data_IF_955069387927
#
_entry.id   IF_955069387927
#
_cell.length_a   1.000
_cell.length_b   1.000
_cell.length_c   1.000
_cell.angle_alpha   90.00
_cell.angle_beta   90.00
_cell.angle_gamma   90.00
#
_symmetry.space_group_name_H-M   'P 1'
#
loop_
_entity.id
_entity.type
_entity.pdbx_description
1 polymer ?
#
# COMPACT_ATOMS: atom_id res chain seq x y z
N UNK A 1 29.86 -25.94 28.27
CA UNK A 1 30.49 -25.68 27.25
C UNK A 1 32.01 -26.09 27.29
N UNK A 2 32.68 -27.71 26.53
CA UNK A 2 33.25 -28.69 26.77
C UNK A 2 35.10 -27.50 26.84
N UNK A 3 35.82 -28.07 28.14
CA UNK A 3 36.56 -27.22 28.47
C UNK A 3 37.72 -27.71 27.60
N UNK A 4 38.70 -26.71 27.02
CA UNK A 4 39.48 -27.22 25.51
C UNK A 4 40.63 -27.81 26.72
N UNK A 5 40.86 -27.49 27.73
CA UNK A 5 42.30 -28.27 28.29
C UNK A 5 41.75 -29.47 28.94
N UNK A 6 41.16 -30.37 29.40
CA UNK A 6 40.91 -31.23 30.33
C UNK A 6 39.41 -31.86 30.16
N UNK A 7 38.53 -31.60 28.86
CA UNK A 7 37.61 -32.05 28.96
C UNK A 7 35.69 -31.83 29.40
N UNK A 8 36.10 -31.85 30.65
CA UNK A 8 35.01 -31.63 31.44
C UNK A 8 33.58 -30.39 30.49
N UNK A 9 32.64 -31.17 31.12
CA UNK A 9 31.59 -30.18 30.52
C UNK A 9 30.97 -29.20 31.80
N UNK A 10 31.99 -28.77 33.34
CA UNK A 10 31.34 -28.37 33.69
C UNK A 10 32.13 -27.02 34.13
N UNK A 11 31.58 -25.90 33.88
CA UNK A 11 31.76 -24.68 33.45
C UNK A 11 31.25 -23.94 34.20
N UNK A 12 31.92 -22.55 34.75
CA UNK A 12 31.01 -21.33 35.32
C UNK A 12 31.46 -19.90 34.09
N UNK A 13 30.23 -19.45 34.07
CA UNK A 13 30.47 -17.71 32.88
C UNK A 13 31.06 -17.15 34.21
N UNK A 14 31.83 -15.79 34.20
CA UNK A 14 32.78 -15.22 34.57
C UNK A 14 32.20 -13.56 33.75
N UNK A 15 32.11 -13.67 32.93
CA UNK A 15 32.30 -12.51 32.19
C UNK A 15 31.63 -12.57 30.69
N UNK A 16 30.21 -11.66 30.60
CA UNK A 16 29.49 -11.51 29.20
C UNK A 16 29.86 -10.21 28.70
N UNK A 17 30.22 -10.09 27.44
CA UNK A 17 30.16 -8.91 26.63
C UNK A 17 29.62 -9.18 25.10
N UNK A 18 28.57 -8.36 25.01
CA UNK A 18 28.38 -7.89 23.25
C UNK A 18 29.54 -7.39 22.57
N UNK A 19 29.70 -8.42 21.22
CA UNK A 19 30.85 -8.00 20.30
C UNK A 19 30.78 -6.59 19.97
N UNK A 20 31.97 -5.57 19.22
CA UNK A 20 31.75 -4.60 18.65
C UNK A 20 30.93 -4.52 18.03
N UNK A 21 30.59 -5.19 16.77
CA UNK A 21 29.67 -5.40 15.76
C UNK A 21 28.06 -5.95 16.24
N UNK A 22 28.13 -5.80 17.45
CA UNK A 22 26.69 -6.53 18.11
C UNK A 22 26.63 -8.05 17.60
N UNK A 23 27.11 -8.49 16.55
CA UNK A 23 26.70 -9.96 15.90
C UNK A 23 26.46 -11.42 17.13
N UNK A 24 27.34 -11.27 17.80
CA UNK A 24 28.18 -12.60 19.23
C UNK A 24 28.13 -11.89 20.24
N UNK A 25 28.04 -12.62 21.46
CA UNK A 25 28.17 -12.37 22.88
C UNK A 25 29.55 -13.52 23.41
N UNK A 26 30.42 -12.52 23.59
CA UNK A 26 31.77 -12.77 24.12
C UNK A 26 31.61 -13.42 25.30
N UNK A 27 31.71 -14.62 26.26
CA UNK A 27 31.65 -15.18 27.27
C UNK A 27 32.92 -15.50 27.78
N UNK A 28 33.26 -15.51 29.29
CA UNK A 28 34.80 -15.79 29.86
C UNK A 28 33.98 -16.73 30.49
N UNK A 29 34.78 -17.94 30.23
CA UNK A 29 34.23 -19.27 30.88
C UNK A 29 35.19 -19.89 32.10
N UNK A 30 35.17 -20.17 33.17
CA UNK A 30 36.33 -20.53 34.26
C UNK A 30 35.50 -22.11 33.92
N UNK A 31 36.25 -23.27 33.90
CA UNK A 31 36.24 -24.79 34.03
C UNK A 31 36.24 -25.05 35.92
N UNK A 32 34.93 -25.97 36.48
CA UNK A 32 35.09 -26.01 37.50
C UNK A 32 36.14 -27.34 37.79
N UNK A 33 36.50 -28.06 37.16
CA UNK A 33 37.43 -29.22 37.17
C UNK A 33 39.09 -28.96 37.20
N UNK A 34 39.70 -28.35 36.24
CA UNK A 34 40.73 -27.48 36.07
C UNK A 34 41.18 -26.03 36.46
N UNK A 35 40.05 -25.36 36.80
CA UNK A 35 40.21 -24.14 37.04
C UNK A 35 40.19 -22.94 35.97
N UNK A 36 40.80 -23.61 34.49
CA UNK A 36 41.43 -22.91 33.66
C UNK A 36 40.57 -21.76 33.08
N UNK A 37 40.89 -20.80 32.65
CA UNK A 37 40.03 -19.63 32.01
C UNK A 37 39.75 -20.19 30.02
N UNK A 38 38.76 -19.76 29.96
CA UNK A 38 38.28 -20.08 28.49
C UNK A 38 37.44 -19.12 27.94
N UNK A 39 37.71 -18.64 26.52
CA UNK A 39 36.42 -17.97 25.89
C UNK A 39 35.52 -18.56 25.00
N UNK A 40 34.21 -18.59 24.99
CA UNK A 40 33.54 -18.64 24.23
C UNK A 40 32.93 -17.76 23.37
N UNK A 41 32.19 -17.73 21.79
CA UNK A 41 31.57 -17.15 21.06
C UNK A 41 30.13 -17.27 20.90
N UNK A 42 28.90 -16.69 21.57
CA UNK A 42 28.16 -17.46 20.99
C UNK A 42 27.50 -16.54 20.51
N UNK A 43 26.89 -16.99 18.70
CA UNK A 43 26.15 -16.41 17.57
C UNK A 43 24.78 -16.86 18.34
N UNK A 44 23.97 -15.51 17.77
CA UNK A 44 22.16 -15.89 17.29
C UNK A 44 22.50 -17.02 16.19
N UNK A 45 22.16 -17.80 15.71
CA UNK A 45 22.16 -18.93 15.04
C UNK A 45 20.03 -18.32 14.09
N UNK A 46 20.77 -17.51 13.42
CA UNK A 46 19.40 -17.44 12.40
C UNK A 46 18.85 -18.50 11.27
N UNK A 47 17.90 -18.80 11.80
CA UNK A 47 17.21 -20.00 10.92
C UNK A 47 16.96 -19.33 9.65
N UNK A 48 17.62 -19.64 8.37
CA UNK A 48 17.19 -19.18 7.46
C UNK A 48 15.87 -19.33 6.80
N UNK A 49 14.61 -18.01 6.68
CA UNK A 49 13.93 -18.88 6.12
C UNK A 49 13.91 -19.52 4.84
N UNK A 50 12.95 -20.63 4.44
CA UNK A 50 13.32 -21.42 3.03
C UNK A 50 12.28 -20.88 3.05
N UNK A 51 12.30 -20.81 0.95
CA UNK A 51 11.08 -20.60 0.14
C UNK A 51 10.98 -22.34 -0.70
N UNK A 52 9.87 -22.63 -0.43
CA UNK A 52 9.44 -23.63 -1.49
C UNK A 52 8.94 -23.23 -2.87
N UNK A 53 9.67 -23.24 -3.77
CA UNK A 53 9.32 -22.85 -5.48
C UNK A 53 8.62 -24.25 -5.94
N UNK A 54 8.02 -23.24 -7.16
CA UNK A 54 6.48 -24.31 -7.49
C UNK A 54 6.91 -25.83 -8.02
N UNK A 55 8.14 -26.12 -8.09
CA UNK A 55 8.85 -27.05 -8.73
C UNK A 55 8.90 -28.17 -7.79
N UNK A 56 9.06 -27.58 -6.25
CA UNK A 56 9.19 -28.06 -4.94
C UNK A 56 10.28 -27.92 -4.75
N UNK A 57 11.21 -27.60 -5.41
CA UNK A 57 12.56 -26.93 -4.33
C UNK A 57 12.41 -26.41 -3.71
N UNK A 58 13.91 -26.01 -2.44
CA UNK A 58 13.86 -25.07 -1.27
C UNK A 58 14.78 -24.35 -1.56
N UNK A 59 14.86 -23.41 -1.48
CA UNK A 59 16.14 -22.14 -1.50
C UNK A 59 15.89 -21.61 -0.08
N UNK A 60 16.93 -21.06 0.12
CA UNK A 60 17.25 -19.88 1.11
C UNK A 60 16.52 -18.60 0.64
N UNK A 61 16.01 -17.67 1.62
CA UNK A 61 15.42 -16.46 0.99
C UNK A 61 16.63 -15.21 0.81
N UNK A 62 16.09 -15.02 -0.18
CA UNK A 62 17.31 -13.66 -0.92
C UNK A 62 16.61 -12.50 -1.19
N UNK A 63 16.34 -11.23 -0.36
CA UNK A 63 16.54 -9.99 -0.70
C UNK A 63 16.32 -9.69 -2.07
N UNK A 64 17.58 -9.83 -2.58
CA UNK A 64 18.13 -9.21 -3.88
C UNK A 64 16.88 -9.85 -5.03
N UNK A 65 17.11 -10.92 -5.02
CA UNK A 65 15.58 -11.57 -5.92
C UNK A 65 14.54 -11.10 -5.84
N UNK A 66 14.14 -10.84 -4.37
CA UNK A 66 12.54 -10.31 -4.43
C UNK A 66 12.69 -8.58 -4.83
N UNK A 67 13.92 -7.96 -4.17
CA UNK A 67 13.76 -6.38 -4.94
C UNK A 67 13.86 -6.16 -6.56
N UNK A 68 15.04 -6.98 -6.97
CA UNK A 68 15.15 -7.25 -8.52
C UNK A 68 13.57 -7.23 -9.27
N UNK A 69 13.16 -8.39 -8.71
CA UNK A 69 11.88 -8.52 -9.17
C UNK A 69 10.52 -7.67 -9.31
N UNK A 70 10.85 -7.13 -8.03
CA UNK A 70 9.89 -5.98 -8.45
C UNK A 70 10.43 -4.66 -9.19
N UNK A 71 11.46 -4.51 -8.84
CA UNK A 71 12.89 -3.29 -9.57
C UNK A 71 11.98 -3.33 -11.11
N UNK A 72 12.15 -4.78 -11.99
CA UNK A 72 12.35 -4.99 -13.07
C UNK A 72 10.18 -4.88 -13.18
N UNK A 73 9.44 -4.92 -12.90
CA UNK A 73 8.32 -4.78 -12.86
C UNK A 73 7.81 -3.44 -13.16
N UNK A 74 8.30 -2.39 -11.86
CA UNK A 74 8.09 -1.36 -11.58
C UNK A 74 9.56 -0.13 -12.76
N UNK A 75 9.87 -0.33 -13.55
CA UNK A 75 11.09 -0.12 -14.67
C UNK A 75 10.39 1.01 -15.85
N UNK A 76 11.28 2.29 -15.50
CA UNK A 76 10.02 3.33 -16.02
C UNK A 76 8.84 3.73 -15.84
N UNK A 77 8.50 3.71 -14.42
CA UNK A 77 6.99 3.80 -13.91
C UNK A 77 7.67 4.63 -12.83
N UNK A 78 6.50 5.86 -12.46
CA UNK A 78 7.24 6.99 -11.70
C UNK A 78 6.86 6.36 -10.10
N UNK A 79 7.73 5.53 -9.99
CA UNK A 79 7.67 4.75 -8.60
C UNK A 79 9.38 5.75 -8.45
N UNK A 80 9.09 6.00 -6.73
CA UNK A 80 10.69 6.54 -6.52
C UNK A 80 11.37 5.10 -5.64
N UNK A 81 12.70 5.04 -5.80
CA UNK A 81 13.53 4.07 -5.35
C UNK A 81 13.38 4.00 -3.77
N UNK A 82 13.06 4.73 -3.21
CA UNK A 82 12.58 4.90 -1.68
C UNK A 82 11.74 3.97 -1.39
N UNK A 83 10.75 4.17 -2.40
CA UNK A 83 9.47 3.60 -2.19
C UNK A 83 9.18 2.36 -2.36
N UNK A 84 10.49 1.72 -3.62
CA UNK A 84 10.64 0.21 -4.06
C UNK A 84 11.24 -0.05 -2.60
N UNK A 85 12.11 0.45 -1.98
CA UNK A 85 12.91 -0.53 -0.98
C UNK A 85 12.20 -0.41 0.32
N UNK A 86 11.09 0.70 0.72
CA UNK A 86 10.46 0.45 1.35
C UNK A 86 9.07 -0.52 1.36
N UNK A 87 8.77 -1.01 0.14
CA UNK A 87 7.97 -2.00 0.09
C UNK A 87 8.80 -3.10 0.34
N UNK A 88 9.95 -3.43 -0.33
CA UNK A 88 10.64 -4.27 0.15
C UNK A 88 10.72 -4.84 1.68
N UNK A 89 11.31 -3.79 2.15
CA UNK A 89 11.13 -3.97 3.65
C UNK A 89 9.72 -4.37 4.17
N UNK A 90 8.54 -4.00 4.29
CA UNK A 90 7.10 -4.36 4.60
C UNK A 90 6.99 -5.61 4.15
N UNK A 91 7.20 -5.96 3.18
CA UNK A 91 7.01 -7.52 2.41
C UNK A 91 8.07 -8.53 3.63
N UNK A 92 9.16 -8.00 3.69
CA UNK A 92 10.17 -8.45 4.65
C UNK A 92 9.20 -8.88 5.77
N UNK A 93 9.06 -7.74 6.87
CA UNK A 93 8.47 -7.39 7.79
C UNK A 93 7.53 -8.60 7.84
N UNK A 94 6.15 -8.78 7.02
CA UNK A 94 5.09 -9.85 6.80
C UNK A 94 5.70 -11.28 6.80
N UNK A 95 6.23 -11.31 6.27
CA UNK A 95 6.83 -13.17 6.01
C UNK A 95 8.21 -13.34 7.35
N UNK A 96 8.41 -12.42 8.14
CA UNK A 96 9.24 -12.95 9.09
C UNK A 96 8.17 -12.88 10.29
N UNK A 97 7.15 -12.02 10.23
CA UNK A 97 6.27 -12.41 11.39
C UNK A 97 5.34 -13.36 11.19
N UNK A 98 5.43 -14.11 10.34
CA UNK A 98 4.20 -15.35 9.91
C UNK A 98 5.65 -16.50 11.20
N UNK A 99 6.28 -16.30 11.49
CA UNK A 99 7.27 -17.23 12.37
C UNK A 99 7.39 -18.58 11.55
N UNK A 100 7.11 -18.44 10.64
CA UNK A 100 7.80 -19.91 9.42
C UNK A 100 8.63 -20.22 9.31
N UNK A 101 9.37 -21.40 8.92
CA UNK A 101 10.50 -21.81 8.84
C UNK A 101 10.69 -21.88 7.12
N UNK A 102 9.27 -22.32 6.65
CA UNK A 102 9.02 -22.21 5.21
C UNK A 102 7.73 -21.56 4.64
N UNK A 103 8.16 -20.77 3.78
CA UNK A 103 6.95 -20.15 2.72
C UNK A 103 7.08 -20.49 1.07
N UNK A 104 5.94 -20.68 0.54
CA UNK A 104 5.72 -21.14 -0.60
C UNK A 104 6.35 -19.53 -1.49
N UNK A 105 7.19 -20.17 -2.96
CA UNK A 105 7.21 -18.50 -3.41
C UNK A 105 5.71 -18.20 -4.07
N UNK A 106 4.61 -18.76 -4.13
CA UNK A 106 3.40 -18.86 -4.33
C UNK A 106 2.59 -17.38 -3.55
N UNK A 107 2.82 -17.30 -2.35
CA UNK A 107 2.97 -16.54 -0.98
C UNK A 107 3.22 -15.68 -1.13
N UNK A 108 4.76 -15.43 -1.50
CA UNK A 108 5.27 -14.36 -1.45
C UNK A 108 5.00 -13.27 -2.61
N UNK A 109 4.41 -13.73 -3.88
CA UNK A 109 3.98 -13.91 -5.08
C UNK A 109 2.94 -12.60 -4.87
N UNK A 110 1.93 -13.09 -4.66
CA UNK A 110 0.61 -12.59 -3.37
C UNK A 110 0.71 -11.59 -2.75
N UNK A 111 1.51 -11.96 -2.02
CA UNK A 111 1.56 -10.54 -1.34
C UNK A 111 2.74 -9.45 -1.95
N UNK A 112 3.41 -9.51 -3.02
CA UNK A 112 3.82 -8.65 -3.72
C UNK A 112 3.19 -7.65 -4.84
N UNK A 113 2.27 -8.53 -5.14
CA UNK A 113 1.30 -8.38 -6.32
C UNK A 113 -0.19 -7.42 -5.22
N UNK A 114 -0.13 -7.76 -4.12
CA UNK A 114 -1.22 -6.91 -2.80
C UNK A 114 -0.85 -5.59 -3.01
N UNK A 115 0.55 -5.41 -2.70
CA UNK A 115 1.17 -4.65 -2.53
C UNK A 115 1.34 -2.88 -3.69
N UNK A 116 1.62 -4.06 -4.69
CA UNK A 116 2.00 -3.12 -6.10
C UNK A 116 0.82 -2.67 -6.76
N UNK A 117 -0.16 -3.57 -6.15
CA UNK A 117 -1.83 -3.13 -6.66
C UNK A 117 -2.16 -1.20 -6.49
N UNK A 118 -1.52 -1.15 -5.15
CA UNK A 118 -1.78 -0.01 -4.69
C UNK A 118 -0.87 1.24 -5.02
N UNK A 119 0.49 0.53 -5.25
CA UNK A 119 1.42 1.54 -5.87
C UNK A 119 1.61 1.82 -7.33
N UNK A 120 1.05 0.87 -8.39
CA UNK A 120 0.89 1.13 -9.87
C UNK A 120 0.94 -0.23 -10.62
N UNK A 121 -0.84 0.26 -11.09
CA UNK A 121 -1.41 -0.86 -11.75
C UNK A 121 -0.42 -1.27 -12.91
N UNK A 122 0.65 -0.57 -13.53
CA UNK A 122 0.99 -1.08 -14.97
C UNK A 122 2.62 -1.95 -13.92
N UNK A 123 2.95 -1.77 -12.76
CA UNK A 123 3.87 -2.60 -12.35
C UNK A 123 3.25 -3.84 -11.86
N UNK A 124 2.10 -3.90 -11.29
CA UNK A 124 1.12 -5.03 -10.97
C UNK A 124 0.95 -5.99 -12.20
N UNK A 125 0.79 -5.32 -13.32
CA UNK A 125 0.38 -6.19 -14.52
C UNK A 125 1.47 -7.12 -15.31
N UNK A 126 2.49 -6.18 -15.08
CA UNK A 126 3.95 -6.69 -15.48
C UNK A 126 4.16 -7.73 -14.29
N UNK A 127 4.52 -7.41 -12.94
CA UNK A 127 5.05 -8.28 -12.30
C UNK A 127 3.53 -10.12 -11.93
N UNK A 128 2.64 -9.87 -12.26
CA UNK A 128 1.58 -10.77 -12.50
C UNK A 128 1.81 -11.52 -13.53
N UNK A 129 2.37 -10.99 -14.96
CA UNK A 129 2.47 -11.36 -16.40
C UNK A 129 3.79 -12.32 -15.92
N UNK A 130 4.68 -12.58 -15.03
CA UNK A 130 5.80 -13.51 -15.07
C UNK A 130 5.46 -14.50 -13.78
N UNK A 131 4.62 -14.31 -12.79
CA UNK A 131 3.99 -14.94 -11.89
C UNK A 131 3.07 -15.73 -11.68
N UNK A 132 1.65 -15.07 -12.45
CA UNK A 132 0.83 -15.70 -12.78
C UNK A 132 0.97 -16.37 -14.05
N UNK A 133 1.27 -17.86 -14.50
CA UNK A 133 1.23 -18.31 -15.57
C UNK A 133 -0.09 -18.70 -15.99
N UNK A 134 -0.38 -17.60 -16.91
CA UNK A 134 -1.18 -17.48 -17.60
C UNK A 134 -1.37 -18.21 -18.60
N UNK A 135 -2.32 -19.21 -19.13
CA UNK A 135 -2.34 -20.18 -20.05
C UNK A 135 -2.54 -19.60 -21.78
N UNK A 136 -3.51 -18.50 -21.28
CA UNK A 136 -4.10 -17.68 -22.45
C UNK A 136 -4.36 -15.74 -22.23
N UNK A 137 -4.73 -15.38 -23.28
CA UNK A 137 -4.69 -14.15 -23.37
C UNK A 137 -6.23 -13.94 -23.06
N UNK A 138 -6.97 -14.43 -22.71
CA UNK A 138 -8.34 -14.33 -21.66
C UNK A 138 -8.34 -14.42 -20.74
N UNK A 139 -7.16 -14.94 -20.09
CA UNK A 139 -6.98 -15.15 -18.61
C UNK A 139 -6.54 -13.80 -17.85
N UNK A 140 -5.22 -13.69 -19.15
CA UNK A 140 -4.51 -11.72 -18.52
C UNK A 140 -5.49 -10.72 -18.74
N UNK A 141 -6.78 -10.97 -20.08
CA UNK A 141 -7.30 -10.04 -19.58
C UNK A 141 -8.54 -9.83 -18.73
N UNK A 142 -8.80 -11.02 -18.50
CA UNK A 142 -9.57 -10.97 -17.27
C UNK A 142 -9.03 -10.39 -15.85
N UNK A 143 -7.77 -11.02 -15.70
CA UNK A 143 -7.08 -10.18 -14.60
C UNK A 143 -7.03 -8.65 -14.81
N UNK A 144 -6.50 -8.17 -16.07
CA UNK A 144 -6.79 -6.61 -16.41
C UNK A 144 -8.35 -5.85 -15.79
N UNK A 145 -9.00 -6.90 -16.09
CA UNK A 145 -10.98 -5.91 -16.06
C UNK A 145 -10.79 -6.05 -14.35
N UNK A 146 -10.44 -7.24 -13.44
CA UNK A 146 -10.34 -7.51 -11.90
C UNK A 146 -9.43 -6.17 -11.34
N UNK A 147 -8.59 -5.67 -12.04
CA UNK A 147 -7.96 -4.19 -11.46
C UNK A 147 -8.87 -3.47 -11.59
N UNK A 148 -9.11 -2.60 -10.00
CA UNK A 148 -9.75 -1.46 -9.93
C UNK A 148 -9.67 -0.66 -11.30
N UNK A 149 -10.12 -0.42 -11.89
CA UNK A 149 -10.16 0.55 -13.01
C UNK A 149 -10.29 2.36 -12.08
N UNK A 150 -8.84 2.84 -12.34
CA UNK A 150 -8.75 4.34 -12.35
C UNK A 150 -10.29 5.46 -12.69
N UNK A 151 -10.79 5.26 -11.97
CA UNK A 151 -12.37 6.26 -12.75
C UNK A 151 -11.83 7.64 -12.68
N UNK A 152 -12.42 7.96 -13.98
CA UNK A 152 -11.81 9.26 -15.25
C UNK A 152 -13.18 10.07 -14.75
N UNK A 153 -11.98 10.84 -14.88
CA UNK A 153 -12.88 12.03 -15.15
C UNK A 153 -12.64 13.29 -16.29
N UNK A 154 -14.05 13.36 -17.15
CA UNK A 154 -13.81 14.00 -18.02
C UNK A 154 -14.67 15.39 -18.38
N UNK A 155 -13.36 16.38 -18.43
CA UNK A 155 -13.92 17.61 -18.37
C UNK A 155 -14.05 18.36 -19.14
N UNK A 156 -15.13 19.57 -18.97
CA UNK A 156 -16.03 20.33 -19.59
C UNK A 156 -15.16 20.62 -21.25
N UNK A 157 -13.60 20.43 -21.06
CA UNK A 157 -13.11 21.30 -22.59
C UNK A 157 -12.63 19.53 -23.30
N UNK A 158 -13.06 18.07 -22.90
CA UNK A 158 -12.73 17.31 -23.43
C UNK A 158 -11.78 16.27 -22.71
N UNK A 159 -11.12 17.27 -21.87
CA UNK A 159 -9.97 16.75 -21.14
C UNK A 159 -9.88 15.95 -20.31
N UNK A 160 -9.50 14.58 -20.56
CA UNK A 160 -9.62 13.26 -19.55
C UNK A 160 -8.07 13.26 -18.61
N UNK A 161 -8.98 13.11 -17.24
CA UNK A 161 -7.76 13.00 -16.05
C UNK A 161 -8.34 11.57 -15.35
N UNK A 162 -7.27 11.42 -14.15
CA UNK A 162 -7.63 10.44 -13.12
C UNK A 162 -8.26 10.67 -11.57
N UNK A 163 -9.79 10.55 -11.44
CA UNK A 163 -10.13 10.94 -10.64
C UNK A 163 -9.45 10.88 -9.42
N UNK A 164 -9.27 12.15 -8.64
CA UNK A 164 -8.93 12.16 -7.06
C UNK A 164 -9.55 12.87 -6.25
N UNK A 165 -9.66 11.77 -5.24
CA UNK A 165 -10.51 11.79 -4.16
C UNK A 165 -10.52 13.38 -3.40
N UNK A 166 -9.16 14.00 -3.05
CA UNK A 166 -8.54 15.01 -3.07
C UNK A 166 -8.92 15.73 -3.74
N UNK A 167 -9.72 16.09 -4.86
CA UNK A 167 -10.00 17.16 -5.47
C UNK A 167 -11.09 17.66 -5.40
N UNK A 168 -11.90 16.45 -5.38
CA UNK A 168 -13.12 16.39 -4.66
C UNK A 168 -13.51 17.22 -3.80
N UNK A 169 -13.17 16.57 -2.44
CA UNK A 169 -13.05 17.02 -1.16
C UNK A 169 -12.39 18.69 -1.45
N UNK A 170 -12.02 18.98 -2.09
CA UNK A 170 -11.22 20.47 -1.67
C UNK A 170 -12.20 21.28 -2.58
N UNK A 171 -12.83 20.98 -3.62
CA UNK A 171 -14.47 22.15 -3.88
C UNK A 171 -14.97 21.55 -3.12
N UNK A 172 -15.54 20.59 -2.23
CA UNK A 172 -16.42 20.76 -1.06
C UNK A 172 -16.01 21.47 -0.61
N UNK A 173 -14.86 21.45 0.29
CA UNK A 173 -14.16 22.15 0.89
C UNK A 173 -14.06 24.12 1.25
N UNK A 174 -14.09 24.42 0.05
CA UNK A 174 -14.32 25.71 -0.88
C UNK A 174 -15.54 26.10 -0.81
N UNK A 175 -16.73 25.33 -0.96
CA UNK A 175 -17.76 25.67 -1.06
C UNK A 175 -18.94 25.71 0.51
N UNK A 176 -18.10 25.23 1.37
CA UNK A 176 -18.37 24.93 2.73
C UNK A 176 -17.47 25.64 3.24
N UNK A 177 -16.85 26.91 3.24
CA UNK A 177 -15.82 27.63 3.94
C UNK A 177 -16.78 28.87 4.62
N UNK A 178 -16.22 29.00 6.00
CA UNK A 178 -17.16 29.57 6.79
C UNK A 178 -18.53 29.21 7.22
N UNK A 179 -18.65 27.96 6.68
CA UNK A 179 -20.48 27.61 7.36
C UNK A 179 -20.15 26.50 8.40
N UNK A 180 -21.37 26.37 8.92
CA UNK A 180 -21.63 25.53 9.76
C UNK A 180 -21.48 24.10 9.48
N UNK A 181 -20.69 23.84 8.87
CA UNK A 181 -20.16 21.94 7.85
C UNK A 181 -19.31 21.75 8.51
N UNK A 182 -19.20 20.51 9.60
CA UNK A 182 -17.98 20.50 9.91
C UNK A 182 -17.09 19.50 8.92
N UNK A 183 -15.65 18.98 8.88
CA UNK A 183 -14.65 18.52 8.00
C UNK A 183 -15.35 16.86 7.78
N UNK A 184 -15.66 16.43 8.70
CA UNK A 184 -16.35 15.31 9.17
C UNK A 184 -17.30 15.17 7.57
N UNK A 185 -17.97 15.89 7.80
CA UNK A 185 -19.55 15.66 7.24
C UNK A 185 -18.98 15.88 5.82
N UNK A 186 -18.24 16.83 5.02
CA UNK A 186 -17.57 17.37 3.97
C UNK A 186 -17.03 15.76 3.45
N UNK A 187 -15.87 15.03 3.85
CA UNK A 187 -15.25 13.89 3.91
C UNK A 187 -16.48 12.84 3.80
N UNK A 188 -17.27 12.45 4.17
CA UNK A 188 -19.18 12.00 4.19
C UNK A 188 -19.58 12.08 2.89
N UNK A 189 -19.51 13.35 2.31
CA UNK A 189 -19.93 13.71 1.44
C UNK A 189 -18.89 12.76 0.25
N UNK A 190 -17.76 13.32 -0.23
CA UNK A 190 -17.18 12.75 -1.09
C UNK A 190 -16.74 11.10 -0.98
N UNK A 191 -16.60 10.52 0.08
CA UNK A 191 -16.66 8.99 0.47
C UNK A 191 -17.47 8.51 -0.30
N UNK A 192 -19.33 8.89 -0.04
CA UNK A 192 -19.86 8.36 -0.31
C UNK A 192 -20.30 8.27 -1.88
N UNK A 193 -19.50 9.52 -2.31
CA UNK A 193 -19.63 9.32 -4.01
C UNK A 193 -18.81 8.70 -4.25
N UNK A 194 -17.51 8.10 -3.72
CA UNK A 194 -16.84 7.61 -4.16
C UNK A 194 -17.49 5.93 -4.34
N UNK A 195 -18.23 5.61 -3.01
CA UNK A 195 -18.52 4.44 -2.92
C UNK A 195 -19.91 3.93 -3.62
N UNK A 196 -20.33 5.17 -4.17
CA UNK A 196 -21.45 4.84 -5.27
C UNK A 196 -21.25 4.93 -6.82
N UNK A 197 -19.77 5.46 -6.89
CA UNK A 197 -19.35 4.98 -8.21
C UNK A 197 -18.88 3.61 -8.53
N UNK A 198 -17.83 3.62 -7.08
CA UNK A 198 -17.42 1.85 -7.36
C UNK A 198 -18.44 1.19 -7.41
N UNK A 199 -19.93 1.49 -6.54
CA UNK A 199 -20.65 0.34 -6.59
C UNK A 199 -21.44 0.33 -8.22
N UNK A 200 -21.24 1.10 -9.16
CA UNK A 200 -21.96 1.51 -10.10
C UNK A 200 -20.99 0.80 -11.14
N UNK A 201 -19.74 0.48 -10.69
CA UNK A 201 -18.55 -0.01 -11.58
C UNK A 201 -17.96 1.16 -12.58
N UNK A 202 -17.94 2.62 -12.47
CA UNK A 202 -18.46 3.48 -13.48
C UNK A 202 -16.89 3.84 -13.46
N UNK A 203 -16.29 3.99 -14.80
CA UNK A 203 -15.10 3.70 -15.69
C UNK A 203 -14.58 5.29 -15.94
N UNK A 204 -15.69 5.66 -15.73
CA UNK A 204 -15.64 7.50 -17.02
C UNK A 204 -16.98 8.29 -16.51
N UNK A 205 -17.09 9.32 -15.81
CA UNK A 205 -17.32 10.30 -15.48
C UNK A 205 -17.09 11.61 -15.89
N UNK A 206 -18.23 12.25 -16.09
CA UNK A 206 -17.71 14.01 -16.35
C UNK A 206 -18.00 14.57 -15.70
N UNK A 207 -17.58 16.04 -15.42
CA UNK A 207 -16.89 17.00 -14.31
C UNK A 207 -18.80 17.43 -14.05
N UNK A 208 -19.19 17.48 -14.98
CA UNK A 208 -21.12 18.13 -14.77
C UNK A 208 -21.28 16.73 -13.45
N UNK A 209 -21.76 15.69 -13.93
CA UNK A 209 -22.26 14.81 -13.88
C UNK A 209 -21.82 14.52 -11.91
N UNK A 210 -20.37 14.67 -11.76
CA UNK A 210 -19.37 14.80 -10.76
C UNK A 210 -20.04 15.70 -9.65
N UNK A 211 -20.21 17.01 -10.34
CA UNK A 211 -20.89 18.07 -9.61
C UNK A 211 -22.18 18.16 -9.29
N UNK A 212 -23.09 17.38 -10.38
CA UNK A 212 -24.50 17.23 -9.62
C UNK A 212 -24.35 16.27 -8.48
N UNK A 213 -23.86 15.13 -8.06
CA UNK A 213 -23.76 14.36 -7.54
C UNK A 213 -23.38 15.01 -6.11
N UNK A 214 -22.33 15.95 -5.82
CA UNK A 214 -22.09 16.61 -4.79
C UNK A 214 -22.82 17.88 -4.83
N UNK A 215 -24.06 18.63 -5.57
CA UNK A 215 -24.65 19.45 -5.04
C UNK A 215 -26.00 18.80 -4.78
N UNK A 216 -26.56 17.53 -5.24
CA UNK A 216 -27.77 16.74 -4.86
C UNK A 216 -27.53 16.79 -2.86
N UNK A 217 -26.19 16.36 -2.92
CA UNK A 217 -25.76 16.00 -1.01
C UNK A 217 -25.54 17.11 0.13
N UNK A 218 -25.01 18.69 -1.26
CA UNK A 218 -25.13 19.79 -0.26
C UNK A 218 -26.47 20.38 -0.52
N UNK A 219 -27.04 20.19 -1.45
CA UNK A 219 -28.47 20.72 -1.15
C UNK A 219 -29.37 20.27 0.21
N UNK A 220 -29.10 19.26 0.69
CA UNK A 220 -29.47 18.57 2.09
C UNK A 220 -28.58 19.11 3.18
N UNK A 221 -27.52 19.44 2.81
CA UNK A 221 -26.32 19.74 3.75
C UNK A 221 -26.49 21.19 4.32
N UNK A 222 -26.40 21.97 3.30
CA UNK A 222 -26.20 23.69 3.29
C UNK A 222 -26.54 24.31 2.16
N UNK A 223 -27.70 25.13 2.43
CA UNK A 223 -28.16 25.79 1.41
C UNK A 223 -26.85 26.34 0.31
N UNK A 224 -26.41 27.54 1.30
CA UNK A 224 -25.28 28.01 0.79
C UNK A 224 -24.33 27.59 0.08
N UNK A 225 -23.52 26.70 0.75
CA UNK A 225 -22.45 25.81 0.27
C UNK A 225 -23.22 25.28 -1.02
N UNK A 226 -24.36 24.78 -1.10
CA UNK A 226 -24.72 24.33 -2.77
C UNK A 226 -24.61 25.38 -3.78
N UNK A 227 -25.11 26.76 -3.66
CA UNK A 227 -25.29 27.97 -4.42
C UNK A 227 -24.12 28.01 -4.85
N UNK A 228 -23.07 28.70 -3.69
CA UNK A 228 -21.63 28.41 -4.33
C UNK A 228 -21.18 27.89 -4.87
N UNK A 229 -21.36 26.45 -4.65
CA UNK A 229 -20.60 24.92 -5.46
C UNK A 229 -21.60 25.33 -6.94
N UNK A 230 -22.50 25.09 -6.91
CA UNK A 230 -23.41 25.20 -8.11
C UNK A 230 -22.92 26.44 -8.87
N UNK A 231 -22.58 27.73 -8.46
CA UNK A 231 -21.69 28.54 -9.27
C UNK A 231 -20.93 28.24 -9.93
N UNK A 232 -19.51 27.50 -9.69
CA UNK A 232 -18.71 27.19 -10.02
C UNK A 232 -19.15 26.02 -11.41
N UNK A 233 -20.02 25.05 -11.31
CA UNK A 233 -20.17 24.00 -12.05
C UNK A 233 -21.38 24.40 -13.20
N UNK A 234 -22.03 24.96 -12.76
CA UNK A 234 -23.14 25.41 -13.50
C UNK A 234 -22.91 26.68 -14.07
N UNK A 235 -22.97 27.09 -15.17
CA UNK A 235 -22.67 28.32 -16.19
C UNK A 235 -24.17 28.87 -16.45
N UNK A 236 -24.00 29.92 -15.08
CA UNK A 236 -24.96 30.75 -15.38
C UNK A 236 -24.81 32.13 -16.37
N UNK A 237 -25.52 32.11 -17.53
CA UNK A 237 -25.36 33.10 -18.48
C UNK A 237 -25.81 34.55 -18.24
N UNK A 238 -26.97 34.66 -17.43
CA UNK A 238 -27.95 35.78 -17.05
C UNK A 238 -28.36 35.20 -15.27
N UNK A 239 -28.21 36.61 -14.41
CA UNK A 239 -28.76 36.72 -13.16
C UNK A 239 -29.95 36.39 -13.44
N UNK A 240 -30.61 35.60 -13.77
CA UNK A 240 -32.12 35.78 -13.85
C UNK A 240 -31.91 33.76 -13.98
N UNK A 241 -31.51 33.27 -14.49
CA UNK A 241 -31.14 31.92 -14.49
C UNK A 241 -30.91 31.57 -12.78
N UNK A 242 -29.67 32.34 -12.55
CA UNK A 242 -29.44 32.23 -10.60
C UNK A 242 -30.25 32.64 -9.88
N UNK A 243 -31.58 33.29 -10.26
CA UNK A 243 -32.46 33.68 -9.27
C UNK A 243 -33.63 32.90 -9.26
N UNK A 244 -33.83 32.39 -10.62
CA UNK A 244 -35.25 30.70 -10.56
C UNK A 244 -34.32 29.87 -9.84
N UNK A 245 -32.44 29.44 -10.06
CA UNK A 245 -32.45 28.57 -9.11
C UNK A 245 -32.68 28.89 -7.53
N UNK A 246 -32.54 29.88 -7.20
CA UNK A 246 -32.36 30.40 -6.03
C UNK A 246 -34.23 30.05 -4.95
N UNK A 247 -35.19 30.58 -5.97
CA UNK A 247 -36.78 30.74 -5.62
C UNK A 247 -36.99 28.87 -5.75
N UNK A 248 -36.11 28.55 -6.41
CA UNK A 248 -36.64 26.65 -6.25
C UNK A 248 -35.58 26.28 -5.42
N UNK A 249 -35.02 26.98 -4.55
CA UNK A 249 -34.66 26.34 -3.30
C UNK A 249 -35.29 26.50 -1.95
N UNK A 250 -36.43 27.64 -2.00
CA UNK A 250 -37.23 27.92 -0.90
C UNK A 250 -38.98 27.24 -0.95
N UNK A 251 -38.71 25.96 -1.47
CA UNK A 251 -39.68 25.26 -1.94
C UNK A 251 -39.48 23.54 -1.16
#
# INVERSE_FOLDING_TARGET
MKCPFCGSLDDKVVDSRPTEDGKATRRRRRCLSCEKKFTTYEYIEKIPLMIKKSDGTLEAYNRGKLSDGIILACKKRPVSRQRLEALVDDIESELFNLSREEVSSREIGDLVLDKLKEIDEVAYVRFASVYKDFKNKDQFLQELKSLPSSLRVVKANGRVEPFERRKLLHGIELACNKRPVTKRKMEAIADGIFRELDKKSVREITSSQLGEMVMERLKKLDVVAYVRFASVYRKFKEPEEFRQELEGLEK
#
